data_IF_420542717870
#
_entry.id   IF_420542717870
#
_cell.length_a   1.000
_cell.length_b   1.000
_cell.length_c   1.000
_cell.angle_alpha   90.00
_cell.angle_beta   90.00
_cell.angle_gamma   90.00
#
_symmetry.space_group_name_H-M   'P 1'
#
loop_
_entity.id
_entity.type
_entity.pdbx_description
1 polymer ?
#
# COMPACT_ATOMS: atom_id res chain seq x y z
N UNK A 1 -5.04 -17.05 45.72
CA UNK A 1 -4.58 -17.18 44.68
C UNK A 1 -5.63 -18.13 43.71
N UNK A 2 -5.78 -17.63 42.60
CA UNK A 2 -5.58 -16.54 41.73
C UNK A 2 -6.89 -16.47 40.58
N UNK A 3 -6.99 -14.76 40.31
CA UNK A 3 -8.03 -15.03 39.87
C UNK A 3 -8.10 -14.73 38.20
N UNK A 4 -8.83 -15.89 37.20
CA UNK A 4 -8.38 -15.96 35.92
C UNK A 4 -9.60 -14.94 35.38
N UNK A 5 -8.37 -14.45 35.00
CA UNK A 5 -8.75 -13.16 33.45
C UNK A 5 -8.43 -13.37 32.69
N UNK A 6 -9.00 -12.68 31.18
CA UNK A 6 -8.18 -13.20 30.16
C UNK A 6 -9.05 -13.66 29.14
N UNK A 7 -9.37 -13.93 28.07
CA UNK A 7 -9.43 -12.74 26.96
C UNK A 7 -10.80 -13.08 26.04
N UNK A 8 -11.51 -12.21 26.36
CA UNK A 8 -12.30 -11.59 24.77
C UNK A 8 -11.41 -11.38 23.35
N UNK A 9 -11.98 -12.31 22.96
CA UNK A 9 -11.38 -12.43 21.39
C UNK A 9 -12.38 -11.61 20.66
N UNK A 10 -12.33 -10.77 20.76
CA UNK A 10 -12.89 -9.63 19.63
C UNK A 10 -12.56 -10.24 18.17
N UNK A 11 -13.41 -11.28 17.10
CA UNK A 11 -13.86 -11.17 15.67
C UNK A 11 -13.78 -9.60 15.37
N UNK A 12 -12.28 -8.96 15.43
CA UNK A 12 -12.48 -7.42 14.48
C UNK A 12 -12.41 -8.67 12.90
N UNK A 13 -13.54 -8.18 12.49
CA UNK A 13 -13.55 -8.12 10.68
C UNK A 13 -12.82 -7.04 10.16
N UNK A 14 -11.67 -7.24 10.33
CA UNK A 14 -10.45 -6.53 9.33
C UNK A 14 -10.79 -6.73 8.17
N UNK A 15 -11.14 -5.91 7.46
CA UNK A 15 -11.36 -6.04 5.85
C UNK A 15 -10.27 -6.93 5.41
N UNK A 16 -10.46 -8.06 4.61
CA UNK A 16 -9.36 -9.04 4.65
C UNK A 16 -8.51 -8.63 3.08
N UNK A 17 -7.43 -8.27 3.31
CA UNK A 17 -7.06 -7.61 2.54
C UNK A 17 -6.58 -8.78 0.58
N UNK A 18 -6.79 -8.10 -0.46
CA UNK A 18 -6.70 -9.22 -1.24
C UNK A 18 -5.04 -9.39 -1.40
N UNK A 19 -4.14 -8.94 -0.67
CA UNK A 19 -2.64 -9.14 -1.00
C UNK A 19 -2.43 -9.88 0.11
N UNK A 20 -1.86 -11.88 -0.29
CA UNK A 20 -1.36 -12.39 0.65
C UNK A 20 -0.22 -11.90 2.08
N UNK A 21 -0.68 -11.91 2.66
CA UNK A 21 0.56 -11.17 4.11
C UNK A 21 0.17 -9.78 4.26
N UNK A 22 -0.37 -8.95 3.35
CA UNK A 22 -0.83 -7.71 3.25
C UNK A 22 -1.31 -7.23 4.71
N UNK A 23 -1.33 -6.22 5.57
CA UNK A 23 -2.31 -5.31 6.51
C UNK A 23 -2.44 -4.06 6.30
N UNK A 24 -3.55 -3.56 6.08
CA UNK A 24 -3.76 -2.52 5.78
C UNK A 24 -3.37 -1.21 6.36
N UNK A 25 -3.26 -1.48 7.73
CA UNK A 25 -3.54 -0.67 8.54
C UNK A 25 -2.08 -0.29 8.49
N UNK A 26 -0.93 -1.17 8.67
CA UNK A 26 0.65 -1.33 8.63
C UNK A 26 0.62 -0.28 7.47
N UNK A 27 0.05 -0.80 6.09
CA UNK A 27 -0.32 0.34 5.04
C UNK A 27 -0.05 1.32 4.62
N UNK A 28 -1.12 1.56 5.48
CA UNK A 28 -1.42 3.31 5.79
C UNK A 28 -0.37 3.69 6.44
N UNK A 29 0.40 3.56 7.78
CA UNK A 29 1.87 4.00 8.44
C UNK A 29 2.54 3.54 7.38
N UNK A 30 2.91 2.81 6.99
CA UNK A 30 4.31 2.94 5.86
C UNK A 30 4.31 3.44 4.99
N UNK A 31 2.93 3.55 4.19
CA UNK A 31 3.28 4.95 2.99
C UNK A 31 3.12 6.53 3.68
N UNK A 32 2.74 6.80 4.70
CA UNK A 32 3.03 7.47 5.47
C UNK A 32 4.54 8.81 5.64
N UNK A 33 4.74 7.42 6.26
CA UNK A 33 6.33 7.08 6.85
C UNK A 33 7.42 7.37 5.77
N UNK A 34 7.34 6.92 4.33
CA UNK A 34 7.98 6.88 3.51
C UNK A 34 7.66 7.94 2.58
N UNK A 35 6.99 8.71 2.96
CA UNK A 35 6.73 10.09 2.00
C UNK A 35 5.92 9.76 0.82
N UNK A 36 5.36 8.52 0.23
CA UNK A 36 4.70 8.48 -0.85
C UNK A 36 3.71 9.93 -1.15
N UNK A 37 2.87 10.62 0.27
CA UNK A 37 2.24 11.53 0.05
C UNK A 37 2.97 13.30 -0.68
N UNK A 38 4.27 12.38 -0.36
CA UNK A 38 5.29 13.75 -1.28
C UNK A 38 4.88 14.14 -2.99
N UNK A 39 4.64 13.18 -3.54
CA UNK A 39 4.02 13.24 -5.04
C UNK A 39 3.04 12.41 -5.57
N UNK A 40 2.46 11.87 -4.75
CA UNK A 40 0.81 11.59 -4.48
C UNK A 40 0.30 12.36 -4.00
N UNK A 41 -1.15 12.16 -4.30
CA UNK A 41 -2.42 12.68 -3.46
C UNK A 41 -3.01 11.70 -3.31
N UNK A 42 -2.93 11.45 -2.11
CA UNK A 42 -3.72 10.07 -1.28
C UNK A 42 -4.56 10.20 -0.24
N UNK A 43 -6.21 9.63 -0.47
CA UNK A 43 -7.04 9.59 0.73
C UNK A 43 -6.67 8.79 1.46
N UNK A 44 -7.06 9.66 2.42
CA UNK A 44 -6.73 8.82 4.29
C UNK A 44 -5.21 8.86 4.79
N UNK A 45 -4.16 9.78 4.36
CA UNK A 45 -3.33 10.40 4.51
C UNK A 45 -3.21 11.97 4.14
N UNK A 46 -3.07 12.15 6.07
CA UNK A 46 -2.63 13.76 6.47
C UNK A 46 -1.34 14.38 5.07
N UNK A 47 -1.72 15.57 4.50
CA UNK A 47 -0.38 16.05 3.89
C UNK A 47 -0.09 14.92 2.70
N UNK A 48 -0.54 14.12 2.43
CA UNK A 48 -0.67 13.60 1.07
C UNK A 48 -1.46 14.42 -0.22
N UNK A 49 -0.84 15.31 -0.40
CA UNK A 49 -0.94 16.41 -1.71
C UNK A 49 -0.28 16.35 -2.66
N UNK A 50 0.77 15.59 -2.93
CA UNK A 50 1.72 15.86 -4.02
C UNK A 50 1.07 15.84 -5.61
N UNK A 51 1.14 16.48 -6.62
CA UNK A 51 1.13 15.74 -8.15
C UNK A 51 2.25 16.07 -8.93
N UNK A 52 3.39 15.65 -8.74
CA UNK A 52 4.60 14.99 -9.83
C UNK A 52 4.36 13.54 -9.97
N UNK A 53 3.47 12.72 -8.98
CA UNK A 53 2.21 11.41 -9.44
C UNK A 53 0.97 11.48 -9.87
N UNK A 54 0.60 10.85 -10.49
CA UNK A 54 -0.73 10.67 -10.55
C UNK A 54 -1.57 10.57 -8.95
N UNK A 55 -2.87 10.62 -9.18
CA UNK A 55 -3.95 11.09 -7.88
C UNK A 55 -4.17 9.13 -7.37
N UNK A 56 -3.82 8.86 -6.21
CA UNK A 56 -3.88 7.16 -6.04
C UNK A 56 -5.28 6.91 -5.13
N UNK A 57 -6.35 7.87 -5.18
CA UNK A 57 -8.21 7.76 -5.08
C UNK A 57 -8.43 6.92 -5.21
N UNK A 58 -7.65 6.09 -6.68
CA UNK A 58 -8.66 4.81 -7.38
C UNK A 58 -7.90 3.74 -7.89
N UNK A 59 -6.39 3.85 -7.75
CA UNK A 59 -5.51 2.82 -7.60
C UNK A 59 -6.19 1.79 -8.00
N UNK A 60 -6.92 0.61 -6.67
CA UNK A 60 -7.11 -0.28 -6.52
C UNK A 60 -8.46 -0.64 -7.54
N UNK A 61 -8.79 -0.04 -8.23
CA UNK A 61 -9.53 -0.52 -9.22
C UNK A 61 -9.10 -0.40 -10.62
N UNK A 62 -8.11 0.08 -11.08
CA UNK A 62 -7.14 0.71 -12.14
C UNK A 62 -6.96 -0.87 -12.94
N UNK A 63 -7.14 -1.01 -13.68
CA UNK A 63 -6.50 -1.88 -14.20
C UNK A 63 -4.81 -2.42 -14.79
N UNK A 64 -4.47 -1.37 -14.52
CA UNK A 64 -3.02 -1.30 -14.73
C UNK A 64 -2.58 -0.02 -13.54
N UNK A 65 -1.34 -0.75 -13.61
CA UNK A 65 0.01 0.49 -12.36
C UNK A 65 0.68 1.20 -13.19
N UNK A 66 1.08 2.34 -13.41
CA UNK A 66 2.30 2.94 -13.84
C UNK A 66 2.05 3.10 -15.59
N UNK A 67 0.41 2.89 -16.10
CA UNK A 67 -0.03 3.41 -17.46
C UNK A 67 0.22 1.86 -18.26
N UNK A 68 0.74 0.56 -17.33
CA UNK A 68 1.28 -0.83 -18.45
C UNK A 68 1.27 -1.60 -17.58
N UNK A 69 1.36 -1.52 -16.56
CA UNK A 69 1.74 -3.15 -15.61
C UNK A 69 0.12 -3.62 -15.29
N UNK A 70 -0.10 -4.39 -15.42
CA UNK A 70 -1.38 -5.38 -14.86
C UNK A 70 -1.39 -5.38 -13.36
N UNK A 71 -2.70 -4.69 -13.23
CA UNK A 71 -3.10 -4.32 -12.08
C UNK A 71 -3.06 -5.68 -10.59
N UNK A 72 -2.02 -6.43 -10.59
CA UNK A 72 -2.35 -7.25 -9.28
C UNK A 72 -1.25 -7.22 -8.30
N UNK A 73 -1.82 -8.24 -7.40
CA UNK A 73 -1.33 -8.26 -6.03
C UNK A 73 0.67 -8.24 -6.05
N UNK A 74 0.91 -9.05 -6.97
CA UNK A 74 2.12 -8.90 -7.01
C UNK A 74 3.62 -8.39 -8.05
N UNK A 75 2.69 -7.89 -8.97
CA UNK A 75 2.87 -6.73 -9.58
C UNK A 75 2.95 -5.38 -9.09
N UNK A 76 1.77 -5.12 -8.01
CA UNK A 76 1.88 -4.00 -7.40
C UNK A 76 3.13 -3.81 -6.32
N UNK A 77 2.97 -5.21 -5.35
CA UNK A 77 4.32 -5.41 -4.65
C UNK A 77 6.14 -5.25 -5.58
N UNK A 78 5.90 -5.81 -6.56
CA UNK A 78 6.84 -5.62 -7.32
C UNK A 78 6.95 -4.40 -7.89
N UNK A 79 6.73 -3.45 -8.50
CA UNK A 79 6.46 -2.19 -8.30
C UNK A 79 7.08 -1.13 -7.53
N UNK A 80 6.31 -1.33 -6.62
CA UNK A 80 6.78 -0.62 -5.12
C UNK A 80 8.18 -0.58 -4.75
N UNK A 81 8.68 -1.84 -4.79
CA UNK A 81 10.21 -2.20 -4.84
C UNK A 81 11.43 -1.90 -5.47
N UNK A 82 10.86 -1.99 -6.94
CA UNK A 82 11.99 -2.18 -7.78
C UNK A 82 11.31 -1.24 -8.99
N UNK A 83 10.85 -0.22 -8.98
CA UNK A 83 10.29 0.76 -10.14
C UNK A 83 11.06 0.35 -11.43
N UNK A 84 12.12 1.13 -11.26
CA UNK A 84 12.74 1.34 -12.87
C UNK A 84 13.44 -0.28 -12.68
N UNK A 85 13.35 -1.32 -12.74
CA UNK A 85 13.41 -2.75 -13.24
C UNK A 85 12.48 -3.13 -13.93
N UNK A 86 10.99 -2.75 -13.16
CA UNK A 86 9.76 -2.86 -13.58
C UNK A 86 9.02 -2.00 -14.81
N UNK A 87 9.11 -0.52 -15.03
CA UNK A 87 9.15 0.39 -16.10
C UNK A 87 10.38 1.26 -15.79
N UNK A 88 11.36 0.82 -16.75
CA UNK A 88 12.55 1.39 -17.41
C UNK A 88 11.80 2.85 -17.62
N UNK A 89 12.61 4.01 -17.01
CA UNK A 89 12.73 5.36 -17.17
C UNK A 89 11.30 6.15 -16.49
N UNK A 90 10.69 5.22 -15.59
CA UNK A 90 9.98 5.95 -14.37
C UNK A 90 10.91 6.87 -13.35
N UNK A 91 9.73 7.88 -13.48
CA UNK A 91 10.52 9.30 -12.12
C UNK A 91 10.33 8.51 -10.94
N UNK A 92 9.38 7.80 -10.51
CA UNK A 92 8.99 6.76 -9.45
C UNK A 92 9.92 6.09 -8.91
N UNK A 93 10.95 6.76 -7.57
CA UNK A 93 12.56 6.26 -7.31
C UNK A 93 12.17 5.10 -6.70
N UNK A 94 13.28 4.09 -6.57
CA UNK A 94 13.53 3.19 -5.01
C UNK A 94 13.26 3.33 -3.98
N UNK A 95 12.31 3.03 -3.49
CA UNK A 95 11.59 3.20 -1.89
C UNK A 95 12.52 2.51 -0.92
N UNK A 96 12.97 1.65 -1.23
CA UNK A 96 14.00 0.52 -0.09
C UNK A 96 13.11 -0.62 0.45
N UNK A 97 11.92 -0.59 -0.12
CA UNK A 97 11.18 -1.73 0.61
C UNK A 97 11.59 -2.89 0.39
N UNK A 98 11.46 -3.43 1.73
CA UNK A 98 11.45 -4.95 1.77
C UNK A 98 10.05 -5.40 1.39
N UNK A 99 10.07 -6.61 1.05
CA UNK A 99 8.57 -7.96 0.04
C UNK A 99 7.38 -7.58 1.43
N UNK A 100 7.84 -7.69 2.64
CA UNK A 100 6.47 -7.29 3.76
C UNK A 100 5.91 -6.36 3.81
N UNK A 101 6.86 -4.96 3.80
CA UNK A 101 6.67 -3.63 3.56
C UNK A 101 5.97 -3.50 2.62
N UNK A 102 6.02 -3.45 1.50
CA UNK A 102 5.67 -3.53 0.38
C UNK A 102 4.10 -4.73 -0.17
N UNK A 103 4.62 -5.73 0.80
CA UNK A 103 2.93 -6.28 0.94
C UNK A 103 1.92 -5.41 1.17
N UNK A 104 2.44 -4.93 2.65
CA UNK A 104 1.37 -4.06 3.22
C UNK A 104 0.26 -2.65 3.02
N UNK A 105 1.77 -2.07 2.10
CA UNK A 105 1.51 -0.78 1.34
C UNK A 105 0.51 -1.22 -0.04
N UNK A 106 0.74 -2.09 -0.51
CA UNK A 106 -0.21 -2.21 -1.71
C UNK A 106 -1.38 -2.98 -1.27
N UNK A 107 -1.54 -3.97 0.18
CA UNK A 107 -2.76 -4.24 0.61
C UNK A 107 -3.91 -2.60 1.27
N UNK A 108 -3.28 -1.73 1.23
CA UNK A 108 -4.05 -0.31 1.28
C UNK A 108 -4.38 0.46 0.25
N UNK A 109 -2.99 0.01 -0.62
CA UNK A 109 -3.26 0.69 -2.33
C UNK A 109 -4.79 0.02 -2.58
N UNK A 110 -4.59 -1.60 -2.17
CA UNK A 110 -6.29 -1.66 -2.71
C UNK A 110 -7.44 -1.16 -2.06
N UNK A 111 -7.65 -0.76 -1.14
CA UNK A 111 -8.53 0.26 -0.66
C UNK A 111 -9.17 1.38 -1.60
N UNK A 112 -8.04 1.87 -2.01
CA UNK A 112 -8.49 3.22 -2.93
C UNK A 112 -9.05 2.86 -3.88
N UNK A 113 -10.39 3.09 -4.05
CA UNK A 113 -11.45 2.52 -4.62
C UNK A 113 -11.90 4.12 -5.11
#
# INVERSE_FOLDING_TARGET
>A
MLVSAMLLGGCKDEPRSIVPGGEVEQGLRLVTQYQCGACHTIPGVQGAAGSDGPALDTIGRLSYIAGGIPNRPDNMVRWLRVPHAVKPGTEMPPMGLTEQEARHMAAFLYTLR
#
